data_IF_327695353172
#
_entry.id   IF_327695353172
#
_cell.length_a   1.000
_cell.length_b   1.000
_cell.length_c   1.000
_cell.angle_alpha   90.00
_cell.angle_beta   90.00
_cell.angle_gamma   90.00
#
_symmetry.space_group_name_H-M   'P 1'
#
loop_
_entity.id
_entity.type
_entity.pdbx_description
1 polymer ?
#
# COMPACT_ATOMS: atom_id res chain seq x y z
N UNK A 1 3.64 -16.84 1.51
CA UNK A 1 2.84 -16.96 2.27
C UNK A 1 1.97 -16.06 2.77
N UNK A 2 0.68 -15.78 2.16
CA UNK A 2 -0.03 -14.51 2.55
C UNK A 2 -0.34 -14.08 3.91
N UNK A 3 -0.53 -15.57 4.66
CA UNK A 3 -0.64 -15.54 6.12
C UNK A 3 0.40 -14.73 6.98
N UNK A 4 1.60 -14.69 6.36
CA UNK A 4 2.91 -14.16 6.61
C UNK A 4 3.53 -12.12 6.66
N UNK A 5 2.64 -12.58 5.23
CA UNK A 5 2.66 -10.88 4.75
C UNK A 5 1.30 -9.66 5.54
N UNK A 6 0.58 -10.71 5.98
CA UNK A 6 -0.96 -10.26 6.92
C UNK A 6 -0.26 -9.92 8.08
N UNK A 7 0.18 -11.01 8.81
CA UNK A 7 0.38 -10.42 10.13
C UNK A 7 1.90 -9.68 10.57
N UNK A 8 2.95 -9.52 9.41
CA UNK A 8 3.49 -8.48 9.27
C UNK A 8 3.03 -7.16 9.67
N UNK A 9 1.78 -6.92 8.57
CA UNK A 9 1.35 -5.45 8.36
C UNK A 9 0.74 -5.44 9.58
N UNK A 10 0.25 -6.24 9.95
CA UNK A 10 -0.95 -6.19 11.17
C UNK A 10 0.37 -5.70 12.55
N UNK A 11 1.22 -6.14 12.94
CA UNK A 11 2.48 -5.65 14.01
C UNK A 11 2.53 -4.04 13.40
N UNK A 12 2.93 -3.51 12.23
CA UNK A 12 3.43 -2.51 12.32
C UNK A 12 2.01 -1.18 12.19
N UNK A 13 1.21 -1.86 11.86
CA UNK A 13 -0.20 -1.47 12.00
C UNK A 13 -1.07 -0.97 13.37
N UNK A 14 -0.76 -1.80 13.76
CA UNK A 14 -1.65 -2.03 15.38
C UNK A 14 -0.22 -1.77 16.17
N UNK A 15 1.31 -1.52 15.88
CA UNK A 15 2.09 -1.06 17.19
C UNK A 15 1.84 0.54 18.25
N UNK A 16 2.29 -0.01 19.21
CA UNK A 16 2.08 1.16 20.33
C UNK A 16 3.12 1.28 20.66
N UNK A 17 3.41 2.45 21.09
CA UNK A 17 4.46 3.20 21.77
C UNK A 17 4.82 2.66 23.15
N UNK A 18 3.88 2.78 23.30
CA UNK A 18 3.55 2.18 25.47
C UNK A 18 4.59 0.56 25.08
N UNK A 19 4.36 0.00 24.47
CA UNK A 19 5.23 -1.24 24.59
C UNK A 19 6.66 -1.31 24.52
N UNK A 20 6.96 0.33 23.92
CA UNK A 20 8.77 0.07 24.11
C UNK A 20 8.73 0.77 25.19
N UNK A 21 8.31 1.20 26.25
CA UNK A 21 8.59 1.82 27.34
C UNK A 21 8.47 1.17 28.33
N UNK A 22 9.35 1.40 29.44
CA UNK A 22 9.16 0.70 30.89
C UNK A 22 7.93 1.97 31.78
N UNK A 23 7.87 1.31 33.18
CA UNK A 23 7.02 1.86 33.94
C UNK A 23 7.63 3.36 34.53
N UNK A 24 8.38 3.79 33.98
CA UNK A 24 9.52 5.01 34.20
C UNK A 24 9.15 5.89 32.96
N UNK A 25 8.77 5.54 32.13
CA UNK A 25 9.19 6.27 30.97
C UNK A 25 9.62 6.39 30.20
N UNK A 26 10.86 5.53 29.99
CA UNK A 26 12.52 5.55 29.55
C UNK A 26 12.01 4.64 28.40
N UNK A 27 12.77 4.19 27.76
CA UNK A 27 12.80 3.15 26.25
C UNK A 27 13.37 1.71 26.86
N UNK A 28 12.68 0.97 26.99
CA UNK A 28 13.02 -0.21 27.34
C UNK A 28 14.53 -1.09 26.29
N UNK A 29 15.47 -1.65 26.77
CA UNK A 29 16.35 -1.93 26.24
C UNK A 29 16.29 -3.02 25.22
N UNK A 30 16.70 -3.03 23.89
CA UNK A 30 16.42 -3.72 22.90
C UNK A 30 16.42 -5.31 23.10
N UNK A 31 16.58 -6.00 23.79
CA UNK A 31 16.94 -7.55 24.43
C UNK A 31 15.67 -7.21 25.31
N UNK A 32 15.11 -6.53 25.87
CA UNK A 32 13.80 -6.95 26.87
C UNK A 32 12.34 -6.10 25.66
N UNK A 33 12.46 -5.76 24.35
CA UNK A 33 11.47 -5.81 23.46
C UNK A 33 11.13 -6.78 22.40
N UNK A 34 9.95 -7.70 22.66
CA UNK A 34 9.48 -9.03 22.07
C UNK A 34 9.78 -8.48 20.33
N UNK A 35 10.25 -9.46 19.54
CA UNK A 35 10.11 -9.60 18.21
C UNK A 35 8.89 -9.20 17.73
N UNK A 36 7.99 -9.31 17.91
CA UNK A 36 6.40 -8.68 17.09
C UNK A 36 6.60 -7.55 17.38
N UNK A 37 6.36 -6.59 18.37
CA UNK A 37 6.72 -4.81 18.65
C UNK A 37 8.38 -4.43 17.47
N UNK A 38 9.57 -5.32 17.72
CA UNK A 38 10.09 -4.99 16.96
C UNK A 38 10.41 -4.81 15.43
N UNK A 39 9.46 -5.65 14.64
CA UNK A 39 8.92 -5.93 13.39
C UNK A 39 8.22 -4.70 12.84
N UNK A 40 7.66 -3.73 14.13
CA UNK A 40 6.77 -2.38 13.68
C UNK A 40 8.68 -1.14 13.70
N UNK A 41 9.59 -1.45 13.36
CA UNK A 41 10.88 -0.71 14.13
C UNK A 41 11.39 -0.73 12.70
N UNK A 42 11.74 0.49 11.85
CA UNK A 42 12.38 0.74 10.63
C UNK A 42 14.04 0.72 10.89
N UNK A 43 14.11 1.05 11.98
CA UNK A 43 15.51 2.14 12.77
C UNK A 43 15.25 2.12 13.94
N UNK A 44 16.95 2.15 14.72
CA UNK A 44 16.63 2.29 15.84
C UNK A 44 18.65 2.84 15.70
N UNK A 45 18.37 4.17 15.99
CA UNK A 45 19.48 5.12 16.84
C UNK A 45 20.39 4.54 18.50
N UNK A 46 21.09 4.30 18.44
CA UNK A 46 21.83 4.09 19.60
C UNK A 46 22.85 5.24 20.10
N UNK A 47 23.38 5.60 21.49
CA UNK A 47 24.11 6.25 22.08
C UNK A 47 25.46 5.62 22.27
N UNK A 48 26.65 5.94 21.11
CA UNK A 48 27.78 5.22 21.22
C UNK A 48 28.29 5.23 22.66
N UNK A 49 28.27 6.05 23.29
CA UNK A 49 29.01 5.88 24.38
C UNK A 49 28.32 5.34 25.71
N UNK A 50 26.70 4.68 25.39
CA UNK A 50 26.22 4.39 26.85
C UNK A 50 25.55 3.24 26.45
N UNK A 51 25.32 2.95 24.97
CA UNK A 51 25.00 1.76 24.38
C UNK A 51 23.43 1.78 24.68
N UNK A 52 22.71 2.73 24.96
CA UNK A 52 20.96 2.93 24.95
C UNK A 52 20.60 3.42 23.70
N UNK A 53 19.45 3.03 23.64
CA UNK A 53 18.21 2.95 22.68
C UNK A 53 18.21 5.07 23.03
N UNK A 54 18.06 5.48 21.78
CA UNK A 54 18.05 6.91 21.99
C UNK A 54 16.75 7.46 20.95
N UNK A 55 16.43 7.04 19.85
CA UNK A 55 15.31 7.04 18.86
C UNK A 55 14.98 5.79 18.31
N UNK A 56 14.07 5.41 18.00
CA UNK A 56 12.62 4.58 17.13
C UNK A 56 12.42 4.84 15.95
N UNK A 57 12.05 4.76 14.67
CA UNK A 57 11.75 5.04 13.89
C UNK A 57 10.78 3.76 13.51
N UNK A 58 9.32 4.33 13.52
CA UNK A 58 8.53 3.35 13.11
C UNK A 58 8.60 3.09 11.56
N UNK A 59 8.05 1.55 11.28
CA UNK A 59 7.29 1.97 9.70
C UNK A 59 6.03 2.94 9.34
N UNK A 60 6.07 2.90 8.49
CA UNK A 60 4.54 4.08 7.81
C UNK A 60 3.47 3.19 8.45
N UNK A 61 2.32 3.30 9.42
CA UNK A 61 1.60 3.09 9.90
C UNK A 61 0.02 2.80 8.70
N UNK A 62 0.33 4.08 8.60
CA UNK A 62 -0.59 4.66 7.37
C UNK A 62 -0.96 3.44 6.35
N UNK A 63 0.28 3.81 5.74
CA UNK A 63 0.59 2.30 4.77
C UNK A 63 -0.25 0.84 5.07
N UNK A 64 0.62 0.42 6.07
CA UNK A 64 -0.29 -0.85 6.45
C UNK A 64 -1.44 -0.95 6.92
N UNK A 65 -2.14 0.18 7.52
CA UNK A 65 -3.42 0.15 7.70
C UNK A 65 -4.23 -0.19 6.25
N UNK A 66 -4.49 0.93 5.67
CA UNK A 66 -4.89 1.24 3.99
C UNK A 66 -4.84 -0.77 3.30
N UNK A 67 -3.88 -1.11 3.83
CA UNK A 67 -3.48 -2.14 2.88
C UNK A 67 -4.55 -3.39 3.41
N UNK A 68 -4.61 -3.50 5.19
CA UNK A 68 -5.11 -4.34 5.39
C UNK A 68 -6.42 -3.85 5.45
N UNK A 69 -6.98 -2.82 5.29
CA UNK A 69 -8.79 -2.19 4.90
C UNK A 69 -8.53 -2.66 3.65
N UNK A 70 -7.88 -2.97 2.27
CA UNK A 70 -8.37 -3.66 1.19
C UNK A 70 -8.43 -5.05 1.33
N UNK A 71 -7.53 -5.88 1.83
CA UNK A 71 -7.81 -7.10 2.18
C UNK A 71 -9.19 -7.39 2.68
N UNK A 72 -9.71 -6.54 3.53
CA UNK A 72 -11.10 -6.73 4.23
C UNK A 72 -12.05 -5.67 3.72
N UNK A 73 -11.98 -5.50 2.30
CA UNK A 73 -13.07 -4.71 1.41
C UNK A 73 -13.81 -3.73 2.31
N UNK A 74 -12.86 -3.10 3.52
CA UNK A 74 -13.70 -1.92 4.08
C UNK A 74 -13.68 -0.53 2.71
N UNK A 75 -13.08 -0.69 1.80
CA UNK A 75 -13.34 0.20 0.69
C UNK A 75 -14.52 -0.36 -0.87
N UNK A 76 -15.06 -1.22 -0.55
CA UNK A 76 -15.88 -1.97 -1.70
C UNK A 76 -16.75 -0.76 -1.55
N UNK A 77 -17.27 -0.49 -1.01
CA UNK A 77 -18.74 0.79 -1.50
C UNK A 77 -18.23 1.98 -1.68
N UNK A 78 -17.01 2.40 -1.59
CA UNK A 78 -16.43 3.90 -2.51
C UNK A 78 -15.96 3.16 -3.83
N UNK A 79 -15.74 2.02 -3.89
CA UNK A 79 -15.14 1.38 -5.59
C UNK A 79 -16.39 1.38 -6.06
N UNK A 80 -17.40 0.99 -6.03
CA UNK A 80 -18.89 0.99 -6.65
C UNK A 80 -19.17 2.29 -6.93
N UNK A 81 -18.92 3.14 -6.79
CA UNK A 81 -19.16 5.30 -6.61
C UNK A 81 -17.70 5.05 -7.56
N UNK A 82 -16.98 5.35 -7.51
CA UNK A 82 -15.61 5.57 -8.57
C UNK A 82 -15.25 4.78 -9.77
N UNK A 83 -16.13 3.84 -9.97
CA UNK A 83 -16.30 3.26 -11.15
C UNK A 83 -17.51 2.95 -11.90
N UNK A 84 -17.92 4.18 -12.04
CA UNK A 84 -19.26 4.79 -12.48
C UNK A 84 -18.98 5.12 -14.10
N UNK A 85 -19.29 4.49 -15.18
CA UNK A 85 -19.64 4.50 -16.98
C UNK A 85 -20.59 5.89 -16.64
N UNK A 86 -19.74 7.01 -18.07
CA UNK A 86 -20.41 7.91 -18.21
C UNK A 86 -21.88 8.02 -18.51
N UNK A 87 -22.25 6.44 -18.84
CA UNK A 87 -24.03 6.09 -19.06
C UNK A 87 -24.43 5.97 -17.47
N UNK A 88 -23.78 5.21 -16.56
CA UNK A 88 -24.25 5.23 -15.21
C UNK A 88 -24.43 6.75 -14.67
N UNK A 89 -23.48 6.93 -14.60
CA UNK A 89 -23.57 8.89 -13.93
C UNK A 89 -24.86 9.81 -14.62
N UNK A 90 -25.05 9.71 -15.90
CA UNK A 90 -26.16 10.25 -17.18
C UNK A 90 -27.43 9.91 -15.92
N UNK A 91 -27.62 8.47 -15.82
CA UNK A 91 -29.06 7.24 -15.33
C UNK A 91 -29.08 8.03 -14.17
N UNK A 92 -28.08 8.43 -13.23
CA UNK A 92 -28.14 8.90 -12.02
C UNK A 92 -28.97 10.29 -11.83
N UNK A 93 -28.17 11.02 -12.60
CA UNK A 93 -28.48 12.53 -12.80
C UNK A 93 -30.00 13.00 -13.23
N UNK A 94 -30.50 11.54 -14.15
CA UNK A 94 -32.12 12.25 -14.84
C UNK A 94 -31.13 12.73 -16.31
N UNK A 95 -29.89 13.05 -16.69
CA UNK A 95 -29.91 13.24 -18.03
C UNK A 95 -30.13 12.47 -19.09
N UNK A 96 -30.75 12.61 -20.25
CA UNK A 96 -30.90 12.08 -21.83
C UNK A 96 -29.01 11.13 -21.75
N UNK A 97 -29.71 9.84 -21.96
CA UNK A 97 -28.54 8.71 -22.62
C UNK A 97 -28.31 9.26 -24.25
N UNK A 98 -26.93 9.64 -24.24
CA UNK A 98 -26.79 9.52 -25.75
C UNK A 98 -26.85 8.09 -26.95
N UNK A 99 -27.28 8.03 -27.65
CA UNK A 99 -27.32 6.52 -28.35
C UNK A 99 -25.76 6.56 -28.88
N UNK A 100 -25.46 5.84 -28.04
CA UNK A 100 -24.18 5.20 -28.63
C UNK A 100 -24.07 4.41 -30.00
N UNK A 101 -24.64 4.79 -30.87
CA UNK A 101 -24.26 4.41 -32.30
C UNK A 101 -22.67 3.87 -32.66
N UNK A 102 -22.48 2.64 -32.42
CA UNK A 102 -21.19 2.31 -32.74
C UNK A 102 -20.83 0.97 -32.48
N UNK A 103 -21.09 -0.42 -32.78
CA UNK A 103 -20.76 -1.25 -32.72
C UNK A 103 -19.04 -1.12 -33.87
N UNK A 104 -17.88 -1.14 -33.06
CA UNK A 104 -17.15 -1.67 -33.23
C UNK A 104 -15.84 -2.89 -32.21
N UNK A 105 -15.47 -3.93 -32.26
CA UNK A 105 -14.88 -4.59 -31.06
C UNK A 105 -13.44 -3.76 -31.19
N UNK A 106 -13.24 -3.13 -29.58
CA UNK A 106 -11.73 -2.95 -29.54
C UNK A 106 -10.70 -4.21 -29.58
N UNK A 107 -9.93 -4.62 -29.95
CA UNK A 107 -8.60 -4.77 -29.99
C UNK A 107 -7.96 -5.95 -30.77
N UNK A 108 -7.39 -5.13 -31.88
CA UNK A 108 -5.87 -5.84 -32.33
C UNK A 108 -4.60 -4.63 -32.31
N UNK A 109 -4.20 -4.81 -30.86
CA UNK A 109 -2.85 -4.08 -30.66
C UNK A 109 -1.52 -4.87 -31.65
N UNK A 110 -1.56 -4.64 -32.54
CA UNK A 110 -0.13 -5.13 -33.05
C UNK A 110 1.31 -4.04 -32.29
N UNK A 111 1.55 -4.83 -31.40
CA UNK A 111 3.26 -4.35 -30.86
C UNK A 111 3.91 -5.28 -32.04
N UNK A 112 5.25 -5.38 -32.48
CA UNK A 112 6.23 -4.41 -32.75
C UNK A 112 7.46 -4.64 -33.05
N UNK A 113 7.62 -3.97 -34.03
CA UNK A 113 9.27 -4.08 -34.40
C UNK A 113 10.08 -5.19 -35.55
N UNK A 114 9.91 -5.02 -36.40
CA UNK A 114 11.09 -5.62 -37.36
C UNK A 114 11.16 -4.78 -38.70
N UNK A 115 11.83 -3.57 -39.06
CA UNK A 115 12.06 -2.80 -40.14
C UNK A 115 13.03 -2.03 -40.07
N UNK A 116 14.14 -1.68 -39.47
CA UNK A 116 15.13 -0.86 -39.17
C UNK A 116 16.44 -1.77 -39.05
N UNK A 117 16.99 -2.06 -40.32
CA UNK A 117 18.41 -2.77 -40.42
C UNK A 117 18.32 -2.82 -42.32
N UNK A 118 18.64 -2.18 -43.42
CA UNK A 118 19.32 -2.44 -44.52
C UNK A 118 19.41 -1.46 -45.29
N UNK A 119 19.84 -0.21 -44.73
CA UNK A 119 20.30 1.16 -45.95
C UNK A 119 21.64 1.56 -45.42
N UNK A 120 22.47 0.66 -45.47
CA UNK A 120 23.96 1.37 -45.09
C UNK A 120 25.06 -0.07 -45.21
N UNK A 121 25.20 -0.60 -46.78
CA UNK A 121 26.01 -0.63 -47.17
C UNK A 121 25.45 -1.62 -48.54
N UNK A 122 26.04 -0.47 -49.61
CA UNK A 122 26.07 0.05 -50.73
C UNK A 122 27.44 0.60 -51.40
#
# INVERSE_FOLDING_TARGET
DEERVTRERVRIGFANIRDFMDEKGQIRPITEIDRDNLASVSEIKLDPALGTITEFKFHNKQTALDALSKQLGLYEADNAQNNLTIVEILARVGGEVPALTGDKPLLEGKNDVQGQREAERS
#
